data_IF_829469613009
#
_entry.id   IF_829469613009
#
_cell.length_a   1.000
_cell.length_b   1.000
_cell.length_c   1.000
_cell.angle_alpha   90.00
_cell.angle_beta   90.00
_cell.angle_gamma   90.00
#
_symmetry.space_group_name_H-M   'P 1'
#
loop_
_entity.id
_entity.type
_entity.pdbx_description
1 polymer ?
#
# COMPACT_ATOMS: atom_id res chain seq x y z
N UNK A 1 10.92 2.32 -2.28
CA UNK A 1 10.07 0.74 -2.86
C UNK A 1 9.28 0.45 -2.13
N UNK A 2 7.85 -0.50 -2.16
CA UNK A 2 7.16 -1.26 -1.78
C UNK A 2 6.77 -2.61 -2.07
N UNK A 3 7.18 -3.80 -1.08
CA UNK A 3 6.88 -5.23 -1.10
C UNK A 3 5.29 -5.79 -1.64
N UNK A 4 5.43 -6.28 -2.92
CA UNK A 4 4.09 -7.03 -2.65
C UNK A 4 4.21 -8.47 -2.93
N UNK A 5 3.36 -9.84 -3.26
CA UNK A 5 3.14 -11.11 -2.74
C UNK A 5 4.10 -11.83 -3.62
N UNK A 6 4.69 -10.87 -4.42
CA UNK A 6 5.67 -12.20 -5.64
C UNK A 6 7.03 -11.62 -5.46
N UNK A 7 7.23 -10.63 -4.61
CA UNK A 7 8.78 -10.26 -4.42
C UNK A 7 9.36 -11.32 -3.39
N UNK A 8 10.23 -12.79 -3.91
CA UNK A 8 10.37 -13.69 -3.33
C UNK A 8 11.52 -13.29 -2.52
N UNK A 9 12.41 -12.79 -3.60
CA UNK A 9 13.91 -12.22 -3.66
C UNK A 9 14.17 -11.18 -2.00
N UNK A 10 12.98 -10.41 -2.07
CA UNK A 10 13.34 -9.80 -1.11
C UNK A 10 13.09 -10.17 0.15
N UNK A 11 14.27 -9.55 0.91
CA UNK A 11 14.50 -10.59 2.40
C UNK A 11 13.50 -9.35 3.31
N UNK A 12 14.06 -9.23 4.31
CA UNK A 12 13.39 -8.15 5.20
C UNK A 12 13.99 -6.81 4.83
N UNK A 13 13.21 -5.99 5.64
CA UNK A 13 13.68 -3.92 5.10
C UNK A 13 15.22 -3.96 5.23
N UNK A 14 15.43 -4.44 6.36
CA UNK A 14 16.68 -4.34 7.33
C UNK A 14 17.94 -5.21 6.22
N UNK A 15 17.57 -6.06 5.21
CA UNK A 15 18.67 -7.04 4.72
C UNK A 15 18.65 -5.78 2.83
N UNK A 16 17.42 -5.43 2.81
CA UNK A 16 17.66 -4.59 1.50
C UNK A 16 18.35 -3.11 1.88
N UNK A 17 17.54 -2.58 3.27
CA UNK A 17 18.72 -1.61 3.09
C UNK A 17 20.41 -1.78 3.18
N UNK A 18 20.49 -2.76 3.98
CA UNK A 18 22.19 -3.03 3.78
C UNK A 18 22.43 -3.21 2.64
N UNK A 19 21.63 -3.94 2.16
CA UNK A 19 22.17 -3.95 0.14
C UNK A 19 22.51 -3.14 -0.37
N UNK A 20 21.42 -2.04 -0.31
CA UNK A 20 21.57 -1.09 -0.85
C UNK A 20 22.68 -0.03 -0.56
N UNK A 21 23.03 0.22 0.54
CA UNK A 21 24.20 0.52 1.59
C UNK A 21 25.89 -0.38 0.85
N UNK A 22 25.90 -1.45 0.84
CA UNK A 22 26.90 -2.31 0.35
C UNK A 22 27.31 -1.77 -1.36
N UNK A 23 26.25 -1.36 -1.82
CA UNK A 23 26.39 -1.04 -3.27
C UNK A 23 25.74 0.10 -3.71
N UNK A 24 26.22 1.40 -3.05
CA UNK A 24 25.92 3.08 -2.82
C UNK A 24 24.85 3.15 -3.69
N UNK A 25 23.96 2.65 -3.74
CA UNK A 25 22.44 2.83 -4.19
C UNK A 25 21.81 3.83 -3.23
N UNK A 26 21.85 4.79 -3.47
CA UNK A 26 21.45 6.18 -2.77
C UNK A 26 19.64 7.07 -3.00
N UNK A 27 19.36 6.38 -4.08
CA UNK A 27 18.37 7.18 -4.72
C UNK A 27 17.03 6.03 -4.35
N UNK A 28 17.40 4.74 -3.93
CA UNK A 28 15.99 3.96 -3.17
C UNK A 28 16.00 3.50 -1.93
N UNK A 29 14.57 3.82 -1.09
CA UNK A 29 14.52 3.04 0.12
C UNK A 29 12.87 2.51 0.09
N UNK A 30 12.70 1.72 1.23
CA UNK A 30 11.52 0.98 1.27
C UNK A 30 10.56 1.57 1.98
N UNK A 31 9.24 1.20 1.26
CA UNK A 31 8.41 1.92 2.50
C UNK A 31 7.46 0.47 2.80
N UNK A 32 7.72 0.74 4.26
CA UNK A 32 6.94 -0.93 4.87
C UNK A 32 6.26 -0.20 6.19
N UNK A 33 6.56 0.58 7.05
CA UNK A 33 5.91 0.98 8.56
C UNK A 33 6.18 2.67 8.68
N UNK A 34 6.95 2.93 7.73
CA UNK A 34 7.15 4.84 7.99
C UNK A 34 6.79 5.20 6.92
N UNK A 35 7.16 6.85 6.87
CA UNK A 35 6.78 7.96 6.12
C UNK A 35 8.40 7.98 4.88
N UNK A 36 7.61 9.02 3.59
CA UNK A 36 8.61 9.91 3.52
C UNK A 36 7.79 11.10 3.07
N UNK A 37 8.38 12.03 2.94
CA UNK A 37 8.11 13.33 2.65
C UNK A 37 8.28 14.11 0.98
N UNK A 38 6.96 14.70 0.00
CA UNK A 38 7.22 15.16 -1.03
C UNK A 38 6.43 16.25 -1.37
N UNK A 39 6.85 17.51 -1.33
CA UNK A 39 6.39 18.41 -0.93
C UNK A 39 6.14 18.58 0.45
N UNK A 40 4.75 18.74 0.33
CA UNK A 40 3.57 19.08 1.47
C UNK A 40 2.83 17.85 2.17
N UNK A 41 3.29 16.83 1.26
CA UNK A 41 2.33 15.46 1.56
C UNK A 41 3.43 14.28 1.67
N UNK A 42 3.04 13.38 2.83
CA UNK A 42 3.39 12.26 3.35
C UNK A 42 2.99 10.83 2.50
N UNK A 43 4.02 10.37 2.28
CA UNK A 43 3.82 9.11 1.44
C UNK A 43 4.16 7.94 2.32
N UNK A 44 2.80 7.65 2.43
CA UNK A 44 2.59 6.29 3.59
C UNK A 44 2.46 5.08 2.95
N UNK A 45 2.55 4.08 3.83
CA UNK A 45 1.90 2.87 2.99
C UNK A 45 2.50 1.42 3.36
N UNK A 46 1.62 0.45 3.40
CA UNK A 46 2.67 -0.85 3.52
C UNK A 46 2.10 -1.85 2.39
N UNK A 47 2.82 -3.24 2.76
CA UNK A 47 2.12 -4.27 1.55
C UNK A 47 0.34 -4.15 1.39
N UNK A 48 -0.44 -3.94 2.95
CA UNK A 48 -1.51 -4.58 3.21
C UNK A 48 -1.76 -6.02 3.08
N UNK A 49 -3.12 -6.45 3.01
CA UNK A 49 -3.76 -8.22 3.23
C UNK A 49 -5.29 -7.60 3.01
N UNK A 50 -5.50 -8.96 2.28
CA UNK A 50 -6.99 -8.97 2.16
C UNK A 50 -7.52 -10.47 2.89
N UNK A 51 -8.63 -10.84 3.32
CA UNK A 51 -9.32 -12.35 3.29
C UNK A 51 -9.50 -13.08 1.74
N UNK A 52 -8.45 -13.86 1.50
CA UNK A 52 -9.02 -14.59 0.75
C UNK A 52 -10.49 -15.33 1.24
N UNK A 53 -11.30 -16.02 0.51
CA UNK A 53 -12.57 -16.08 0.73
C UNK A 53 -12.55 -17.87 1.09
N UNK A 54 -11.45 -18.75 0.96
CA UNK A 54 -11.12 -19.56 1.48
C UNK A 54 -10.51 -20.12 2.44
N UNK A 55 -9.85 -18.54 2.71
CA UNK A 55 -9.12 -19.15 3.96
C UNK A 55 -9.43 -17.88 5.14
N UNK A 56 -10.65 -18.78 5.75
CA UNK A 56 -12.03 -18.50 6.85
C UNK A 56 -10.69 -18.99 8.29
N UNK A 57 -9.18 -18.85 7.85
CA UNK A 57 -8.41 -19.48 9.18
C UNK A 57 -7.83 -18.35 10.20
N UNK A 58 -7.19 -18.76 11.38
CA UNK A 58 -6.78 -17.68 12.47
C UNK A 58 -5.29 -17.42 11.76
N UNK A 59 -4.72 -17.66 10.93
CA UNK A 59 -3.53 -17.37 10.00
C UNK A 59 -3.82 -15.97 9.02
N UNK A 60 -4.89 -16.31 8.58
CA UNK A 60 -4.96 -14.49 7.41
C UNK A 60 -5.55 -13.52 8.66
N UNK A 61 -6.47 -13.88 9.86
CA UNK A 61 -6.77 -12.97 10.88
C UNK A 61 -5.29 -12.42 11.85
N UNK A 62 -4.08 -13.12 12.04
CA UNK A 62 -2.97 -12.58 12.39
C UNK A 62 -2.17 -11.98 11.40
N UNK A 63 -2.74 -12.09 10.50
CA UNK A 63 -1.69 -11.54 8.86
C UNK A 63 -2.21 -9.86 8.84
N UNK A 64 -3.30 -10.06 8.90
CA UNK A 64 -4.38 -8.46 8.53
C UNK A 64 -3.90 -7.43 9.83
N UNK A 65 -4.31 -8.46 11.30
CA UNK A 65 -3.74 -7.51 12.39
C UNK A 65 -2.71 -6.57 12.83
N UNK A 66 -1.57 -7.70 11.91
CA UNK A 66 0.09 -7.38 12.00
C UNK A 66 -0.07 -5.96 10.49
N UNK A 67 -0.84 -5.89 9.71
CA UNK A 67 -0.56 -5.73 8.48
C UNK A 67 -1.27 -4.19 8.58
N UNK A 68 -2.48 -3.97 9.29
CA UNK A 68 -2.97 -3.32 10.10
C UNK A 68 -1.65 -1.88 10.93
N UNK A 69 -1.43 -3.06 11.87
CA UNK A 69 -0.63 -1.93 12.79
C UNK A 69 0.59 -0.89 12.19
N UNK A 70 1.33 -2.48 11.00
CA UNK A 70 2.11 -1.52 9.44
C UNK A 70 1.63 -0.46 9.57
N UNK A 71 0.83 -0.58 8.66
CA UNK A 71 -0.07 0.45 8.07
C UNK A 71 -0.26 1.69 9.14
N UNK A 72 -1.12 1.59 10.27
CA UNK A 72 -0.95 2.49 11.17
C UNK A 72 -0.14 2.77 11.51
N UNK A 73 1.04 2.56 11.84
CA UNK A 73 3.27 2.76 12.23
C UNK A 73 3.02 4.15 10.96
N UNK A 74 2.97 3.55 9.74
CA UNK A 74 3.04 4.46 8.63
C UNK A 74 2.35 5.85 8.67
N UNK A 75 0.86 6.09 8.89
CA UNK A 75 -0.05 7.06 8.93
C UNK A 75 0.29 7.57 10.09
N UNK A 76 0.65 7.14 11.10
CA UNK A 76 1.12 7.99 12.33
C UNK A 76 2.27 8.94 11.75
N UNK A 77 3.39 8.46 11.08
CA UNK A 77 4.90 8.92 10.78
C UNK A 77 4.56 10.37 9.73
N UNK A 78 3.15 10.08 8.98
CA UNK A 78 2.54 11.49 8.73
C UNK A 78 3.03 12.75 9.02
N UNK A 79 2.75 12.84 10.40
CA UNK A 79 3.57 13.96 11.46
C UNK A 79 2.35 14.96 11.06
N UNK A 80 1.10 14.39 10.94
CA UNK A 80 0.04 15.18 10.31
C UNK A 80 -0.45 16.37 8.59
N UNK A 81 0.70 15.54 8.18
CA UNK A 81 0.96 16.18 6.69
C UNK A 81 -0.27 15.35 5.63
N UNK A 82 -0.85 15.66 4.72
CA UNK A 82 -1.94 15.22 3.98
C UNK A 82 -1.37 14.21 3.94
N UNK A 83 -1.68 12.99 2.82
CA UNK A 83 -1.30 11.41 2.96
C UNK A 83 -1.50 11.33 1.46
N UNK A 84 -0.90 10.51 0.63
CA UNK A 84 -1.10 9.61 -0.25
C UNK A 84 -0.55 8.46 0.36
N UNK A 85 -1.51 7.40 0.13
CA UNK A 85 -1.31 5.78 0.91
C UNK A 85 -0.78 4.86 -0.44
N UNK A 86 -0.16 4.44 -0.22
CA UNK A 86 0.22 3.01 -1.63
C UNK A 86 0.23 1.81 -0.37
N UNK A 87 -0.58 0.96 -1.07
CA UNK A 87 -0.92 -0.69 -0.73
C UNK A 87 -0.49 -1.28 -1.89
N UNK A 88 -0.15 -2.77 -1.31
CA UNK A 88 -0.02 -3.36 -2.59
C UNK A 88 -1.41 -4.32 -2.40
N UNK A 89 -1.96 -4.80 -1.67
CA UNK A 89 -3.27 -5.28 -1.94
C UNK A 89 -4.29 -4.25 -1.45
N UNK A 90 -5.97 -4.40 -2.61
CA UNK A 90 -6.35 -3.65 -2.53
C UNK A 90 -7.21 -3.66 -1.03
N UNK A 91 -7.43 -2.36 -0.44
CA UNK A 91 -8.63 -2.67 0.61
C UNK A 91 -9.90 -2.88 0.15
N UNK A 92 -10.17 -2.34 -0.75
CA UNK A 92 -11.18 -2.17 -1.22
C UNK A 92 -11.21 -2.56 -3.07
N UNK A 93 -12.34 -3.71 -3.43
CA UNK A 93 -12.84 -4.34 -4.62
C UNK A 93 -13.93 -4.59 -4.99
N UNK A 94 -14.52 -4.88 -5.77
CA UNK A 94 -15.51 -5.47 -6.56
C UNK A 94 -16.19 -6.62 -5.16
N UNK A 95 -17.17 -6.67 -4.37
CA UNK A 95 -17.34 -7.65 -3.27
C UNK A 95 -16.81 -8.03 -1.95
N UNK A 96 -15.63 -6.84 -2.13
CA UNK A 96 -14.80 -7.28 -1.43
C UNK A 96 -14.61 -5.65 -0.28
N UNK A 97 -14.22 -5.78 0.94
CA UNK A 97 -13.46 -4.64 1.91
C UNK A 97 -13.18 -5.25 2.63
N UNK A 98 -12.14 -4.67 3.59
CA UNK A 98 -11.13 -4.82 4.24
C UNK A 98 -11.48 -3.94 5.39
N UNK A 99 -12.57 -4.14 6.51
CA UNK A 99 -12.64 -2.93 7.17
C UNK A 99 -11.91 -2.27 7.92
N UNK A 100 -10.69 -3.23 8.58
CA UNK A 100 -9.99 -2.66 9.07
C UNK A 100 -8.68 -1.82 8.46
N UNK A 101 -8.44 -1.96 7.11
CA UNK A 101 -7.37 -1.04 6.53
C UNK A 101 -8.24 0.03 6.05
N UNK A 102 -9.55 -0.16 5.64
CA UNK A 102 -10.48 1.06 5.47
C UNK A 102 -10.60 1.74 6.67
N UNK A 103 -10.72 1.86 7.81
CA UNK A 103 -11.12 2.44 9.06
C UNK A 103 -9.73 3.22 9.09
N UNK A 104 -8.66 2.95 9.09
CA UNK A 104 -7.33 3.33 9.41
C UNK A 104 -7.30 4.45 7.87
N UNK A 105 -7.85 4.42 6.71
CA UNK A 105 -7.25 5.09 6.02
C UNK A 105 -8.77 6.52 6.18
N UNK A 106 -10.35 5.99 6.64
CA UNK A 106 -10.72 7.51 7.52
C UNK A 106 -10.19 7.97 8.51
N UNK A 107 -9.85 7.71 9.75
CA UNK A 107 -9.18 8.02 10.69
C UNK A 107 -8.00 8.36 10.66
N UNK A 108 -7.01 8.46 9.68
CA UNK A 108 -6.26 9.64 9.38
C UNK A 108 -6.73 10.00 8.06
N UNK A 109 -7.47 10.27 7.70
CA UNK A 109 -8.22 11.34 6.66
C UNK A 109 -7.54 11.13 5.41
N UNK A 110 -6.94 10.02 5.12
CA UNK A 110 -5.86 9.33 3.55
C UNK A 110 -6.77 10.35 2.71
N UNK A 111 -5.88 11.28 1.94
CA UNK A 111 -6.60 11.85 0.54
C UNK A 111 -6.62 10.86 -0.59
N UNK A 112 -5.74 10.06 -1.13
CA UNK A 112 -5.57 9.52 -2.14
C UNK A 112 -4.66 7.87 -1.66
N UNK A 113 -5.57 7.32 -2.06
CA UNK A 113 -4.83 5.29 -1.61
C UNK A 113 -4.88 4.70 -2.84
N UNK A 114 -3.58 4.73 -3.71
CA UNK A 114 -3.11 4.09 -4.49
C UNK A 114 -2.86 2.53 -4.45
N UNK A 115 -3.36 1.80 -5.12
CA UNK A 115 -2.86 0.23 -4.88
C UNK A 115 -2.91 -1.00 -6.34
N UNK A 116 -1.87 -2.12 -5.73
CA UNK A 116 -1.81 -2.84 -6.69
C UNK A 116 -2.56 -4.10 -7.05
N UNK A 117 -1.94 -5.15 -7.21
CA UNK A 117 -2.11 -6.62 -6.95
C UNK A 117 -2.77 -7.01 -7.92
N UNK A 118 -3.95 -6.54 -8.28
CA UNK A 118 -4.99 -7.30 -9.52
C UNK A 118 -4.06 -7.00 -10.71
N UNK A 119 -4.46 -7.65 -11.67
CA UNK A 119 -3.52 -7.87 -12.89
C UNK A 119 -4.47 -8.43 -13.53
N UNK A 120 -4.43 -8.26 -15.09
CA UNK A 120 -4.96 -9.06 -16.62
C UNK A 120 -6.75 -9.11 -16.05
N UNK A 121 -7.45 -9.92 -16.36
CA UNK A 121 -8.93 -9.67 -16.11
C UNK A 121 -9.73 -9.30 -14.86
N UNK A 122 -8.70 -9.39 -13.69
CA UNK A 122 -9.10 -9.05 -12.13
C UNK A 122 -9.18 -7.35 -12.59
N UNK A 123 -8.53 -6.64 -13.34
CA UNK A 123 -8.39 -5.26 -13.48
C UNK A 123 -10.02 -4.71 -13.31
N UNK A 124 -10.68 -5.28 -14.00
CA UNK A 124 -12.61 -4.89 -13.53
C UNK A 124 -12.94 -4.98 -12.28
N UNK A 125 -12.76 -5.88 -11.28
CA UNK A 125 -12.77 -6.02 -10.25
C UNK A 125 -12.72 -4.72 -9.25
N UNK A 126 -11.26 -4.04 -9.76
CA UNK A 126 -11.12 -2.68 -9.38
C UNK A 126 -12.13 -1.69 -8.45
N UNK A 127 -12.00 -1.14 -7.46
CA UNK A 127 -12.64 -0.02 -7.03
C UNK A 127 -11.82 1.20 -7.26
N UNK A 128 -12.25 2.22 -8.25
CA UNK A 128 -11.41 3.64 -7.86
C UNK A 128 -12.63 4.49 -8.03
N UNK A 129 -12.42 5.42 -7.50
CA UNK A 129 -13.22 6.98 -7.53
C UNK A 129 -12.76 6.77 -5.46
N UNK A 130 -13.92 7.54 -5.11
CA UNK A 130 -14.16 8.26 -4.28
C UNK A 130 -15.40 7.10 -2.84
N UNK A 131 -14.72 7.44 -1.74
CA UNK A 131 -15.42 6.47 -0.50
C UNK A 131 -14.75 7.38 0.33
N UNK A 132 -15.64 7.87 1.39
CA UNK A 132 -15.32 8.54 2.09
C UNK A 132 -14.58 9.77 1.99
N UNK A 133 -13.36 9.95 2.68
CA UNK A 133 -12.30 11.31 2.23
C UNK A 133 -11.31 10.82 1.02
N UNK A 134 -11.67 9.30 1.24
CA UNK A 134 -9.91 8.72 0.22
C UNK A 134 -10.89 8.45 -1.41
N UNK A 135 -9.58 9.15 -2.33
CA UNK A 135 -9.86 8.64 -3.54
C UNK A 135 -9.22 7.95 -4.11
N UNK A 136 -9.04 6.67 -4.78
CA UNK A 136 -8.98 5.28 -4.80
C UNK A 136 -8.69 5.16 -6.19
N UNK A 137 -7.31 4.32 -6.63
CA UNK A 137 -6.65 4.38 -8.11
C UNK A 137 -6.01 2.69 -8.34
N UNK A 138 -6.26 2.07 -8.80
CA UNK A 138 -5.54 0.86 -9.21
C UNK A 138 -4.07 1.27 -10.36
N UNK A 139 -2.86 0.92 -10.07
CA UNK A 139 -1.81 1.37 -10.49
C UNK A 139 -0.79 0.52 -11.13
N UNK A 140 -1.54 -0.92 -10.96
CA UNK A 140 -0.91 -2.30 -11.21
C UNK A 140 -0.43 -2.29 -12.74
N UNK A 141 0.61 -2.48 -12.95
CA UNK A 141 1.83 -1.80 -14.08
C UNK A 141 0.93 -2.33 -15.49
N UNK A 142 0.66 -3.34 -15.71
CA UNK A 142 -0.23 -3.42 -16.83
C UNK A 142 -1.42 -3.16 -17.16
N UNK A 143 -2.03 -2.40 -15.75
CA UNK A 143 -3.25 -1.70 -15.86
C UNK A 143 -2.54 -0.03 -16.30
N UNK A 144 -1.72 0.22 -16.11
CA UNK A 144 -1.66 1.15 -16.41
C UNK A 144 -0.66 1.77 -17.56
N UNK A 145 -0.40 0.23 -18.55
CA UNK A 145 0.11 -0.26 -19.88
C UNK A 145 1.44 0.49 -19.84
N UNK A 146 2.34 0.03 -18.67
CA UNK A 146 3.30 0.46 -17.79
C UNK A 146 4.21 1.74 -18.39
N UNK A 147 3.21 2.74 -17.65
CA UNK A 147 3.49 4.55 -18.04
C UNK A 147 3.66 5.02 -16.75
N UNK A 148 4.54 5.68 -15.75
CA UNK A 148 4.50 6.29 -15.10
C UNK A 148 2.90 7.27 -14.81
N UNK A 149 2.18 7.09 -13.46
CA UNK A 149 1.12 8.31 -13.37
C UNK A 149 1.73 9.05 -12.36
N UNK A 150 1.73 10.42 -12.76
CA UNK A 150 1.33 11.96 -11.80
C UNK A 150 0.84 11.71 -11.09
N UNK A 151 0.96 11.69 -9.70
CA UNK A 151 0.38 11.88 -8.41
C UNK A 151 0.37 13.27 -7.79
N UNK A 152 1.17 14.28 -8.30
CA UNK A 152 1.63 15.05 -7.49
C UNK A 152 1.94 16.25 -8.47
N UNK A 153 1.36 17.70 -8.20
CA UNK A 153 1.40 18.71 -9.03
C UNK A 153 2.65 19.52 -8.99
#
# INVERSE_FOLDING_TARGET
>A
LLKGNHDYWWGTASKMKKFFAEHDITTLDILYNNAFFYGDHAICGTRGWFYEEDAAGTHTGKMLAREALRLEASLKAAEGRPIFCFLHYPPVYQGYQCPEMLALLDKYEVERCYYGHLHGYTHRRAFEGRRGKTDYALIAADYIAFQPVKIYD
#
